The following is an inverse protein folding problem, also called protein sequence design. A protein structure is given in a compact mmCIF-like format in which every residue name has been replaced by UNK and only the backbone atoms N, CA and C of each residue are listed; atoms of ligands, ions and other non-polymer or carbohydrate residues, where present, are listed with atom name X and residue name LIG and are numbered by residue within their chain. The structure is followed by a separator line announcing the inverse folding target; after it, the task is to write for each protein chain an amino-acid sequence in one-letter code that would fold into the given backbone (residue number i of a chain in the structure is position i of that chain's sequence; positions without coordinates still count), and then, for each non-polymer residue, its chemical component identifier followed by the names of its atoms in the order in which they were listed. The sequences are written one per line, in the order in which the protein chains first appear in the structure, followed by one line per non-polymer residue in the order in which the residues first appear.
data_IF_486237285008
#
_entry.id   IF_486237285008
#
_cell.length_a   1.000
_cell.length_b   1.000
_cell.length_c   1.000
_cell.angle_alpha   90.00
_cell.angle_beta   90.00
_cell.angle_gamma   90.00
#
_symmetry.space_group_name_H-M   'P 1'
#
loop_
_entity.id
_entity.type
_entity.pdbx_description
1 polymer ?
#
# COMPACT_ATOMS: atom_id res chain seq x y z
N UNK A 1 -18.73 13.08 -20.15
CA UNK A 1 -17.59 13.63 -19.21
C UNK A 1 -18.56 13.90 -17.91
N UNK A 2 -18.28 13.00 -16.76
CA UNK A 2 -19.20 13.35 -15.88
C UNK A 2 -18.50 14.30 -15.32
N UNK A 3 -19.00 15.44 -14.24
CA UNK A 3 -17.93 15.99 -13.25
C UNK A 3 -18.88 15.45 -11.83
N UNK A 4 -17.71 14.72 -11.53
CA UNK A 4 -17.04 14.53 -10.34
C UNK A 4 -16.72 16.06 -8.98
N UNK A 5 -17.85 15.99 -8.24
CA UNK A 5 -17.12 17.16 -7.04
C UNK A 5 -16.56 15.99 -6.44
N UNK A 6 -15.23 15.95 -6.34
CA UNK A 6 -14.66 14.84 -5.36
C UNK A 6 -13.38 15.12 -4.99
N UNK A 7 -13.16 14.98 -3.70
CA UNK A 7 -11.92 15.44 -3.10
C UNK A 7 -10.71 14.42 -3.29
N UNK A 8 -10.12 14.76 -3.90
CA UNK A 8 -8.30 13.20 -3.78
C UNK A 8 -8.27 12.64 -2.30
N UNK A 9 -7.88 11.74 -2.44
CA UNK A 9 -7.67 10.55 -1.23
C UNK A 9 -6.57 11.32 -0.81
N UNK A 10 -5.41 12.27 -1.42
CA UNK A 10 -4.21 13.09 -0.44
C UNK A 10 -4.70 14.21 0.16
N UNK A 11 -6.08 15.29 -0.34
CA UNK A 11 -6.55 16.08 0.37
C UNK A 11 -7.36 15.54 1.91
N UNK A 12 -7.41 14.04 1.28
CA UNK A 12 -8.43 13.79 2.99
C UNK A 12 -7.24 12.95 3.82
N UNK A 13 -6.50 13.08 3.06
CA UNK A 13 -5.44 12.32 4.54
C UNK A 13 -4.19 13.57 4.54
N UNK A 14 -4.37 14.55 4.30
CA UNK A 14 -4.00 15.73 5.15
C UNK A 14 -4.87 16.71 5.59
N UNK A 15 -6.16 15.98 6.54
CA UNK A 15 -6.73 16.78 7.16
C UNK A 15 -6.08 17.23 8.62
N UNK A 16 -5.58 18.49 9.31
CA UNK A 16 -5.35 18.21 10.32
C UNK A 16 -5.79 17.73 11.69
N UNK A 17 -7.28 17.07 11.61
CA UNK A 17 -7.90 16.56 12.23
C UNK A 17 -8.59 15.33 11.68
N UNK A 18 -8.08 14.64 11.00
CA UNK A 18 -7.61 13.15 10.45
C UNK A 18 -8.19 12.52 12.00
N UNK A 19 -9.93 11.59 11.29
CA UNK A 19 -10.09 11.03 11.95
C UNK A 19 -9.67 9.62 12.63
N UNK A 20 -9.56 9.20 13.20
CA UNK A 20 -8.75 7.34 13.61
C UNK A 20 -9.94 6.69 12.47
N UNK A 21 -11.34 6.57 12.64
CA UNK A 21 -12.31 5.60 12.47
C UNK A 21 -12.51 5.86 11.30
N UNK A 22 -12.84 7.76 10.50
CA UNK A 22 -13.18 7.64 9.58
C UNK A 22 -11.42 7.33 8.61
N UNK A 23 -10.72 7.16 8.50
CA UNK A 23 -8.81 6.77 8.18
C UNK A 23 -8.98 4.83 8.22
N UNK A 24 -9.55 4.49 9.16
CA UNK A 24 -9.27 3.09 8.94
C UNK A 24 -10.23 2.28 7.84
N UNK A 25 -11.59 3.27 8.13
CA UNK A 25 -12.68 2.94 6.56
C UNK A 25 -12.15 2.77 5.48
N UNK A 26 -11.38 4.40 5.22
CA UNK A 26 -10.68 4.53 3.88
C UNK A 26 -9.69 3.89 3.80
N UNK A 27 -8.91 3.69 5.03
CA UNK A 27 -7.54 2.75 4.00
C UNK A 27 -8.25 0.83 3.61
N UNK A 28 -9.50 0.77 5.04
CA UNK A 28 -9.75 -0.65 4.60
C UNK A 28 -10.43 -0.55 2.50
N UNK A 29 -11.31 0.19 2.56
CA UNK A 29 -11.51 0.49 1.14
C UNK A 29 -10.42 0.10 0.15
N UNK A 30 -9.50 1.33 0.63
CA UNK A 30 -8.27 1.71 -0.31
C UNK A 30 -7.64 -0.20 -0.62
N UNK A 31 -7.32 -0.78 0.50
CA UNK A 31 -6.37 -1.83 0.55
C UNK A 31 -7.41 -2.96 -0.32
N UNK A 32 -8.67 -3.23 0.52
CA UNK A 32 -9.19 -3.92 -0.59
C UNK A 32 -9.29 -3.95 -1.62
N UNK A 33 -9.86 -3.09 -2.49
CA UNK A 33 -9.37 -2.54 -3.54
C UNK A 33 -8.16 -2.91 -4.72
N UNK A 34 -7.22 -2.70 -4.06
CA UNK A 34 -5.70 -3.09 -4.03
C UNK A 34 -5.76 -4.25 -4.28
N UNK A 35 -6.03 -4.64 -3.90
CA UNK A 35 -6.30 -7.09 -3.14
C UNK A 35 -6.61 -7.46 -4.16
N UNK A 36 -7.84 -6.88 -4.39
CA UNK A 36 -8.99 -7.44 -5.06
C UNK A 36 -8.31 -7.46 -6.74
N UNK A 37 -8.05 -5.76 -6.87
CA UNK A 37 -6.51 -6.01 -8.31
C UNK A 37 -5.84 -6.70 -8.36
N UNK A 38 -5.26 -6.67 -7.50
CA UNK A 38 -3.84 -7.98 -7.54
C UNK A 38 -3.41 -9.12 -7.47
N UNK A 39 -5.36 -9.48 -6.85
CA UNK A 39 -5.44 -10.98 -7.06
C UNK A 39 -5.74 -11.40 -9.08
N UNK A 40 -6.88 -10.54 -9.38
CA UNK A 40 -7.36 -10.37 -11.00
C UNK A 40 -5.65 -10.70 -11.71
N UNK A 41 -4.71 -9.28 -11.72
CA UNK A 41 -3.41 -9.45 -12.19
C UNK A 41 -3.29 -11.06 -12.01
N UNK A 42 -2.84 -11.44 -10.58
CA UNK A 42 -2.03 -13.10 -10.84
C UNK A 42 -2.73 -13.96 -11.42
N UNK A 43 -4.25 -13.95 -11.15
CA UNK A 43 -5.14 -15.16 -12.00
C UNK A 43 -4.87 -15.32 -13.08
N UNK A 44 -5.16 -13.61 -14.12
CA UNK A 44 -4.76 -13.65 -15.63
C UNK A 44 -3.42 -13.37 -16.49
N UNK A 45 -2.59 -13.32 -15.30
CA UNK A 45 -0.80 -12.48 -15.85
C UNK A 45 -0.86 -11.99 -16.64
N UNK A 46 -2.37 -10.62 -15.68
CA UNK A 46 -2.48 -9.49 -16.59
C UNK A 46 -1.68 -8.37 -15.57
N UNK A 47 -0.32 -7.65 -16.14
CA UNK A 47 0.04 -6.73 -15.74
C UNK A 47 -0.81 -5.13 -15.77
N UNK A 48 -1.64 -5.35 -16.60
CA UNK A 48 -2.54 -3.63 -17.00
C UNK A 48 -3.80 -3.83 -15.91
N UNK A 49 -3.81 -4.66 -14.91
CA UNK A 49 -4.69 -4.03 -13.52
C UNK A 49 -3.89 -3.55 -12.19
N UNK A 50 -2.47 -3.79 -12.77
CA UNK A 50 -1.64 -2.93 -11.30
C UNK A 50 -1.26 -1.17 -12.05
N UNK A 51 -1.55 -0.85 -10.77
CA UNK A 51 -1.45 0.63 -11.08
C UNK A 51 0.19 1.12 -11.54
N UNK A 52 0.62 1.89 -12.56
CA UNK A 52 1.81 2.56 -12.94
C UNK A 52 2.10 3.64 -12.18
N UNK A 53 1.63 4.54 -11.49
CA UNK A 53 1.79 5.40 -10.70
C UNK A 53 0.83 5.48 -9.42
N UNK A 54 1.40 4.68 -8.28
CA UNK A 54 0.66 4.23 -7.15
C UNK A 54 1.29 5.50 -6.20
N UNK A 55 -0.37 6.83 -6.08
CA UNK A 55 0.00 7.57 -5.03
C UNK A 55 -2.11 7.85 -4.27
N UNK A 56 -2.23 8.70 -3.99
CA UNK A 56 -3.20 8.92 -2.97
C UNK A 56 -3.74 10.74 -3.69
N UNK A 57 -2.59 10.82 -4.88
CA UNK A 57 -3.48 12.37 -6.03
C UNK A 57 -3.91 11.53 -6.99
N UNK A 58 -4.20 10.32 -7.25
CA UNK A 58 -4.82 9.56 -8.21
C UNK A 58 -5.93 8.63 -7.86
N UNK A 59 -6.46 8.52 -6.64
CA UNK A 59 -7.76 8.13 -6.32
C UNK A 59 -8.62 9.30 -5.48
N UNK A 60 -9.96 9.19 -6.77
CA UNK A 60 -10.74 10.23 -5.79
C UNK A 60 -11.77 9.45 -4.54
N UNK A 61 -11.99 10.29 -3.75
CA UNK A 61 -12.50 9.71 -2.46
C UNK A 61 -13.94 10.33 -2.95
N UNK A 62 -15.35 9.85 -3.05
CA UNK A 62 -16.42 10.20 -3.20
C UNK A 62 -17.56 9.35 -2.37
N UNK A 63 -18.84 10.01 -2.64
CA UNK A 63 -19.99 9.58 -2.04
C UNK A 63 -20.65 8.32 -1.95
N UNK A 64 -19.78 7.77 -3.14
CA UNK A 64 -20.03 6.31 -3.40
C UNK A 64 -18.84 5.38 -3.39
N UNK A 65 -17.86 5.77 -2.67
CA UNK A 65 -16.42 5.28 -2.37
C UNK A 65 -14.65 5.41 -2.77
N UNK A 66 -14.48 4.77 -3.18
CA UNK A 66 -12.65 5.39 -4.21
C UNK A 66 -12.71 5.08 -5.39
N UNK A 67 -12.56 5.77 -6.06
CA UNK A 67 -12.51 5.59 -7.61
C UNK A 67 -10.76 6.11 -7.81
N UNK A 68 -10.33 4.65 -8.54
CA UNK A 68 -8.73 5.03 -9.19
C UNK A 68 -8.99 5.61 -10.40
N UNK A 69 -8.09 6.11 -10.53
CA UNK A 69 -7.55 7.08 -11.95
C UNK A 69 -6.38 7.31 -12.72
N UNK A 70 -6.20 7.98 -13.47
CA UNK A 70 -4.78 7.57 -14.42
C UNK A 70 -4.27 6.39 -14.40
N UNK A 71 -5.19 5.32 -14.62
CA UNK A 71 -4.99 3.71 -14.88
C UNK A 71 -3.94 3.44 -16.05
N UNK A 72 -4.43 4.52 -17.27
CA UNK A 72 -3.84 4.06 -18.46
C UNK A 72 -2.47 4.10 -18.98
N UNK A 73 -1.69 4.35 -17.76
CA UNK A 73 0.19 4.21 -18.11
C UNK A 73 0.77 2.58 -18.23
N UNK A 74 1.16 2.82 -19.04
CA UNK A 74 2.35 0.92 -19.43
C UNK A 74 2.63 0.51 -18.13
N UNK A 75 3.10 -0.23 -17.76
CA UNK A 75 4.30 -0.81 -16.70
C UNK A 75 5.32 -1.43 -17.00
N UNK A 76 6.67 -1.16 -17.53
CA UNK A 76 7.56 -1.79 -17.92
C UNK A 76 7.32 -3.41 -17.47
N UNK A 77 7.60 -4.21 -18.80
CA UNK A 77 7.60 -5.78 -18.82
C UNK A 77 8.00 -6.32 -17.15
N UNK A 78 7.84 -6.67 -16.64
CA UNK A 78 7.54 -7.21 -15.13
C UNK A 78 6.87 -8.37 -14.97
N UNK A 79 7.18 -9.26 -13.86
CA UNK A 79 6.36 -10.60 -13.22
C UNK A 79 5.57 -9.72 -12.22
N UNK A 80 3.80 -9.87 -12.75
CA UNK A 80 3.38 -9.53 -11.99
C UNK A 80 3.14 -9.29 -10.78
N UNK A 81 3.58 -10.50 -10.17
CA UNK A 81 4.16 -10.82 -8.80
C UNK A 81 4.87 -8.91 -8.22
N UNK A 82 5.87 -9.08 -8.76
CA UNK A 82 7.11 -7.96 -8.75
C UNK A 82 6.31 -6.79 -8.68
N UNK A 83 5.23 -6.23 -10.08
CA UNK A 83 4.77 -5.13 -10.18
C UNK A 83 3.58 -4.76 -9.26
N UNK A 84 2.94 -6.28 -8.46
CA UNK A 84 2.30 -5.98 -7.57
C UNK A 84 2.47 -5.32 -5.57
N UNK A 85 3.96 -6.43 -5.59
CA UNK A 85 4.43 -6.03 -4.62
C UNK A 85 5.17 -4.73 -4.31
N UNK A 86 5.61 -3.90 -5.55
CA UNK A 86 6.12 -2.99 -5.40
C UNK A 86 5.12 -1.67 -5.23
N UNK A 87 3.79 -1.83 -6.36
CA UNK A 87 2.72 -0.91 -6.25
C UNK A 87 1.87 -1.02 -4.74
N UNK A 88 1.98 -2.02 -4.22
CA UNK A 88 2.05 -2.47 -2.70
C UNK A 88 2.65 -1.43 -1.68
N UNK A 89 3.71 -1.24 -1.92
CA UNK A 89 4.82 -0.85 -1.27
C UNK A 89 4.75 1.07 -1.51
N UNK A 90 4.54 1.28 -2.64
CA UNK A 90 4.17 2.58 -2.83
C UNK A 90 2.89 2.94 -2.40
N UNK A 91 2.15 2.50 -2.32
CA UNK A 91 0.08 2.68 -1.60
C UNK A 91 1.07 3.22 -0.34
N UNK A 92 1.60 2.09 0.49
CA UNK A 92 1.99 1.73 1.75
C UNK A 92 2.27 3.13 2.47
N UNK A 93 3.49 3.00 1.80
CA UNK A 93 4.57 4.87 1.92
C UNK A 93 4.47 5.90 1.69
N UNK A 94 3.09 6.18 0.54
CA UNK A 94 2.79 7.83 0.09
C UNK A 94 1.23 7.63 1.19
N UNK A 95 0.99 7.00 1.33
CA UNK A 95 -0.56 7.16 2.62
C UNK A 95 0.29 6.94 3.91
N UNK A 96 1.39 6.93 4.76
CA UNK A 96 1.72 7.18 5.88
C UNK A 96 2.90 8.12 5.50
N UNK A 97 3.40 8.63 4.36
CA UNK A 97 3.92 9.79 4.33
C UNK A 97 3.05 10.54 4.71
N UNK A 98 1.97 10.99 4.22
CA UNK A 98 1.07 12.22 4.26
C UNK A 98 0.10 11.80 5.52
N UNK A 99 -1.02 10.87 5.70
CA UNK A 99 -1.46 11.12 6.80
C UNK A 99 -0.50 10.95 8.49
N UNK A 100 0.79 10.60 7.78
CA UNK A 100 1.82 10.67 9.21
C UNK A 100 2.22 9.53 9.73
N UNK A 101 3.17 9.48 10.15
CA UNK A 101 3.62 8.05 10.62
C UNK A 101 3.05 7.50 12.15
N UNK A 102 2.11 8.24 12.77
CA UNK A 102 1.92 7.44 14.08
C UNK A 102 0.41 6.49 13.16
N UNK A 103 -0.20 6.80 11.79
CA UNK A 103 -0.85 6.00 11.26
C UNK A 103 -0.47 4.66 10.48
N UNK A 104 1.06 4.48 11.06
CA UNK A 104 1.92 2.73 10.37
C UNK A 104 1.01 2.19 10.72
N UNK A 105 0.64 1.69 11.73
CA UNK A 105 0.22 0.98 12.28
C UNK A 105 -1.58 0.43 12.07
N UNK A 106 -2.42 1.36 11.60
CA UNK A 106 -3.25 1.41 10.58
C UNK A 106 -3.55 0.88 9.51
N UNK A 107 -2.11 1.47 8.64
CA UNK A 107 -1.91 1.04 7.32
C UNK A 107 -1.60 -0.65 7.37
N UNK A 108 -0.92 -0.84 8.61
CA UNK A 108 -0.36 -1.98 8.42
C UNK A 108 -1.51 -3.81 8.42
N UNK A 109 -2.40 -2.67 9.43
CA UNK A 109 -3.69 -3.91 9.63
C UNK A 109 -4.91 -3.96 8.54
N UNK A 110 -4.61 -2.64 7.91
CA UNK A 110 -5.73 -2.24 6.65
C UNK A 110 -5.26 -3.66 5.68
N UNK A 111 -4.04 -3.18 5.58
CA UNK A 111 -3.36 -4.08 4.36
C UNK A 111 -3.51 -5.76 4.66
N UNK A 112 -3.08 -5.91 6.08
CA UNK A 112 -3.08 -7.43 6.33
C UNK A 112 -4.44 -7.77 6.32
N UNK A 113 -5.76 -7.08 6.74
CA UNK A 113 -7.13 -7.33 6.79
C UNK A 113 -7.46 -7.99 4.99
N UNK A 114 -7.17 -7.00 4.29
CA UNK A 114 -7.38 -6.82 2.79
C UNK A 114 -7.10 -8.11 2.06
N UNK A 115 -5.89 -8.56 2.25
CA UNK A 115 -4.81 -9.78 1.84
C UNK A 115 -5.15 -11.22 2.96
N UNK A 116 -6.52 -11.54 3.59
CA UNK A 116 -6.46 -12.32 4.48
C UNK A 116 -6.23 -13.62 3.75
N UNK A 117 -7.10 -13.79 2.46
CA UNK A 117 -7.90 -14.78 2.19
C UNK A 117 -6.63 -15.43 0.48
N UNK A 118 -5.25 -14.12 0.50
CA UNK A 118 -4.20 -14.31 -0.76
C UNK A 118 -3.00 -13.66 0.13
N UNK A 119 -1.82 -14.37 0.87
CA UNK A 119 -1.28 -13.86 1.55
C UNK A 119 0.08 -13.52 0.42
N UNK A 120 0.02 -14.05 -0.83
CA UNK A 120 0.86 -13.49 -1.92
C UNK A 120 1.93 -12.82 -2.23
N UNK A 121 1.35 -11.67 -2.19
CA UNK A 121 2.08 -10.21 -2.27
C UNK A 121 2.56 -9.75 -1.40
N UNK A 122 1.76 -9.77 0.19
CA UNK A 122 2.35 -9.36 1.39
C UNK A 122 3.70 -10.53 1.90
N UNK A 123 3.66 -11.49 1.57
CA UNK A 123 5.09 -12.25 1.75
C UNK A 123 6.17 -12.09 1.05
N UNK A 124 5.73 -11.96 -0.75
CA UNK A 124 6.50 -11.37 -1.37
C UNK A 124 7.66 -10.35 -0.90
N UNK A 125 6.53 -9.38 -0.67
CA UNK A 125 7.08 -7.84 0.07
C UNK A 125 7.97 -8.35 0.94
N UNK A 126 7.58 -9.14 2.27
CA UNK A 126 8.31 -9.54 3.12
C UNK A 126 9.99 -9.97 2.89
N UNK A 127 10.19 -10.72 2.04
CA UNK A 127 10.80 -11.99 1.40
C UNK A 127 11.93 -11.33 0.40
N UNK A 128 11.92 -10.17 -0.43
CA UNK A 128 12.32 -8.81 -1.22
C UNK A 128 13.17 -8.26 -0.43
N UNK A 129 13.09 -7.41 0.97
CA UNK A 129 13.71 -6.38 2.11
C UNK A 129 14.48 -7.21 3.08
N UNK A 130 14.02 -8.00 3.04
CA UNK A 130 14.68 -8.90 4.56
C UNK A 130 16.28 -8.78 4.57
N UNK A 131 16.86 -7.74 4.99
CA UNK A 131 18.50 -7.56 5.68
C UNK A 131 18.45 -7.09 6.94
N UNK A 132 18.74 -8.42 7.80
CA UNK A 132 18.86 -8.59 9.37
C UNK A 132 19.38 -7.17 9.50
N UNK A 133 19.96 -6.67 9.48
CA UNK A 133 20.69 -5.19 10.30
C UNK A 133 20.13 -3.90 10.23
N UNK A 134 19.21 -3.82 9.40
CA UNK A 134 18.06 -2.80 9.36
C UNK A 134 16.97 -3.08 10.41
N UNK A 135 16.51 -3.92 10.31
CA UNK A 135 15.05 -4.79 11.22
C UNK A 135 15.69 -4.82 12.65
N UNK A 136 16.80 -4.58 13.35
CA UNK A 136 17.50 -5.06 14.46
C UNK A 136 17.51 -3.35 14.84
N UNK A 137 17.99 -2.29 13.61
CA UNK A 137 17.53 -0.80 14.60
C UNK A 137 16.39 -0.62 14.79
N UNK A 138 14.99 -0.73 14.19
CA UNK A 138 13.59 -1.01 13.97
C UNK A 138 13.03 -1.30 15.47
N UNK A 139 13.69 -2.86 15.77
CA UNK A 139 13.54 -3.29 16.79
C UNK A 139 13.55 -2.96 18.23
N UNK A 140 14.97 -2.21 17.70
CA UNK A 140 15.84 -1.09 18.88
C UNK A 140 15.00 -0.16 19.13
N UNK A 141 14.80 0.97 17.79
CA UNK A 141 13.32 1.99 18.05
C UNK A 141 11.72 1.71 18.60
N UNK A 142 11.74 0.46 18.45
CA UNK A 142 10.09 0.27 18.70
C UNK A 142 10.19 -0.94 19.61
N UNK A 143 10.64 -1.23 20.48
CA UNK A 143 10.91 -2.21 21.29
C UNK A 143 10.97 -3.22 21.08
N UNK A 144 11.04 -4.65 21.73
CA UNK A 144 11.18 -6.23 21.98
C UNK A 144 9.76 -6.34 22.10
N UNK A 145 9.35 -7.22 21.08
CA UNK A 145 7.92 -8.23 21.08
C UNK A 145 8.45 -8.96 20.17
N UNK A 146 7.29 -9.78 20.31
CA UNK A 146 7.19 -11.69 20.15
C UNK A 146 7.16 -11.86 18.36
N UNK A 147 6.96 -13.27 18.00
CA UNK A 147 7.41 -13.68 16.46
C UNK A 147 6.23 -12.98 15.61
N UNK A 148 5.12 -12.76 15.91
CA UNK A 148 4.00 -11.87 15.06
C UNK A 148 4.62 -10.95 14.87
N UNK A 149 4.70 -9.95 16.23
CA UNK A 149 4.59 -8.77 16.50
C UNK A 149 6.66 -8.46 15.23
N UNK A 150 7.63 -9.51 15.36
CA UNK A 150 8.53 -9.51 14.42
C UNK A 150 8.01 -9.56 12.91
N UNK A 151 7.09 -10.26 12.41
CA UNK A 151 6.45 -10.19 11.46
C UNK A 151 5.61 -8.89 10.49
N UNK A 152 4.99 -8.43 11.83
CA UNK A 152 4.47 -6.94 11.58
C UNK A 152 5.45 -6.01 11.18
N UNK A 153 6.69 -5.68 12.01
CA UNK A 153 7.18 -5.10 11.83
C UNK A 153 8.25 -5.30 10.95
N UNK A 154 8.70 -6.66 10.11
CA UNK A 154 9.19 -7.09 8.94
C UNK A 154 8.32 -6.70 7.79
N UNK A 155 7.27 -6.47 7.94
CA UNK A 155 6.02 -5.94 7.02
C UNK A 155 5.84 -4.40 6.45
N UNK A 156 5.87 -3.83 7.81
CA UNK A 156 5.69 -2.66 7.90
C UNK A 156 6.98 -1.89 7.26
N UNK A 157 8.45 -2.49 7.57
CA UNK A 157 9.69 -2.12 6.85
C UNK A 157 9.50 -2.27 5.50
N UNK A 158 8.80 -3.67 5.07
CA UNK A 158 8.63 -4.05 3.59
C UNK A 158 7.95 -2.65 2.92
N UNK A 159 6.94 -2.31 3.75
CA UNK A 159 5.86 -1.41 3.49
C UNK A 159 7.11 -0.13 2.92
N UNK A 160 7.43 0.24 4.20
CA UNK A 160 8.21 1.43 4.05
C UNK A 160 9.54 1.99 2.96
N UNK A 161 10.21 0.35 3.36
CA UNK A 161 11.52 0.29 2.54
C UNK A 161 11.37 -0.11 0.98
N UNK A 162 10.15 -0.79 0.08
CA UNK A 162 9.90 -1.34 -0.81
C UNK A 162 10.13 -0.57 -1.90
N UNK A 163 10.63 -1.46 -2.65
CA UNK A 163 11.67 -1.24 -4.21
C UNK A 163 12.29 0.44 -4.45
N UNK A 164 13.26 1.18 -4.06
CA UNK A 164 13.94 1.50 -3.91
C UNK A 164 14.08 1.54 -5.48
N UNK A 165 13.61 1.42 -6.49
CA UNK A 165 13.91 1.34 -7.79
C UNK A 165 15.13 2.28 -8.16
N UNK A 166 16.46 2.18 -8.05
CA UNK A 166 17.20 3.20 -8.69
C UNK A 166 16.93 3.02 -10.01
N UNK A 167 16.37 4.24 -10.56
CA UNK A 167 16.00 5.08 -11.57
C UNK A 167 15.80 3.68 -12.38
N UNK A 168 14.34 3.63 -12.24
CA UNK A 168 13.71 2.73 -13.85
C UNK A 168 13.97 4.25 -14.86
N UNK A 169 14.99 3.70 -15.50
CA UNK A 169 15.35 4.39 -16.39
C UNK A 169 15.08 4.26 -17.81
#
# INVERSE_FOLDING_TARGET
MEYFVANTLMEFLKKPDLNSDSLKVVLGLLFDSIAKRHQLALERDDIRFIHSDPHSGNVLHTENGLTFIDLERELPKHPVLKSAVWELSRWGRNVVDIAGRQHLDQVVDAVLDAYCDSSQVPLALVKQDYKPPRIQKLKERFGRSGKDTMRRYEFAFGLMTGIRTRKLA
#
